data_IF_913063903433
#
_entry.id   IF_913063903433
#
_cell.length_a   1.000
_cell.length_b   1.000
_cell.length_c   1.000
_cell.angle_alpha   90.00
_cell.angle_beta   90.00
_cell.angle_gamma   90.00
#
_symmetry.space_group_name_H-M   'P 1'
#
loop_
_entity.id
_entity.type
_entity.pdbx_description
1 polymer ?
#
# COMPACT_ATOMS: atom_id res chain seq x y z
N UNK A 1 2.15 -4.78 -19.22
CA UNK A 1 2.05 -5.49 -18.21
C UNK A 1 2.43 -4.89 -16.66
N UNK A 2 1.05 -4.88 -16.42
CA UNK A 2 1.63 -4.26 -14.68
C UNK A 2 2.45 -4.68 -14.19
N UNK A 3 3.78 -4.04 -13.45
CA UNK A 3 4.43 -4.76 -12.87
C UNK A 3 4.26 -4.12 -11.58
N UNK A 4 5.13 -5.11 -10.15
CA UNK A 4 4.30 -5.11 -9.09
C UNK A 4 5.62 -5.37 -8.02
N UNK A 5 6.16 -4.37 -7.11
CA UNK A 5 7.48 -4.59 -6.30
C UNK A 5 6.91 -4.04 -4.85
N UNK A 6 7.32 -4.50 -4.13
CA UNK A 6 7.57 -4.23 -2.63
C UNK A 6 8.98 -4.26 -2.05
N UNK A 7 8.32 -2.90 -1.15
CA UNK A 7 10.01 -2.52 -0.44
C UNK A 7 10.01 -3.17 0.47
N UNK A 8 11.40 -3.44 0.53
CA UNK A 8 11.96 -4.34 1.76
C UNK A 8 10.86 -3.85 3.36
N UNK A 9 10.98 -2.31 3.66
CA UNK A 9 10.43 -2.16 4.52
C UNK A 9 8.80 -2.49 5.05
N UNK A 10 7.85 -2.38 3.64
CA UNK A 10 6.85 -3.31 3.42
C UNK A 10 6.33 -4.48 4.06
N UNK A 11 7.68 -5.19 3.56
CA UNK A 11 7.53 -6.92 3.83
C UNK A 11 7.79 -7.26 5.32
N UNK A 12 8.84 -6.35 5.75
CA UNK A 12 9.17 -6.46 7.22
C UNK A 12 7.47 -5.81 8.00
N UNK A 13 7.49 -5.30 7.88
CA UNK A 13 5.85 -4.76 8.57
C UNK A 13 4.76 -5.91 8.57
N UNK A 14 4.85 -6.40 7.18
CA UNK A 14 3.61 -7.31 6.69
C UNK A 14 4.07 -8.46 7.86
N UNK A 15 5.27 -9.26 8.12
CA UNK A 15 6.03 -10.38 8.52
C UNK A 15 5.58 -10.45 9.96
N UNK A 16 5.81 -9.21 10.22
CA UNK A 16 5.09 -8.79 11.98
C UNK A 16 4.16 -8.84 12.83
N UNK A 17 2.76 -9.20 11.60
CA UNK A 17 1.65 -9.00 11.61
C UNK A 17 1.28 -10.58 12.11
N UNK A 18 0.87 -10.60 13.61
CA UNK A 18 0.85 -11.75 14.07
C UNK A 18 -1.32 -12.17 13.89
N UNK A 19 -1.99 -11.14 13.71
CA UNK A 19 -3.41 -11.46 13.57
C UNK A 19 -3.49 -12.03 12.24
N UNK A 20 -4.09 -13.04 12.06
CA UNK A 20 -4.41 -13.38 10.61
C UNK A 20 -5.45 -13.36 9.95
N UNK A 21 -6.66 -12.44 10.83
CA UNK A 21 -7.63 -11.80 10.02
C UNK A 21 -7.28 -10.65 9.32
N UNK A 22 -6.24 -9.42 10.63
CA UNK A 22 -5.78 -8.62 9.75
C UNK A 22 -5.02 -8.63 8.32
N UNK A 23 -4.03 -9.86 8.37
CA UNK A 23 -3.13 -10.34 7.39
C UNK A 23 -4.22 -10.52 5.83
N UNK A 24 -5.52 -11.21 6.18
CA UNK A 24 -6.44 -11.38 5.30
C UNK A 24 -7.01 -10.06 4.74
N UNK A 25 -7.29 -9.05 5.31
CA UNK A 25 -7.95 -7.84 5.19
C UNK A 25 -6.34 -7.20 4.30
N UNK A 26 -5.12 -7.40 5.03
CA UNK A 26 -4.58 -6.63 4.36
C UNK A 26 -4.17 -7.18 2.54
N UNK A 27 -3.97 -7.99 2.26
CA UNK A 27 -4.06 -8.98 0.99
C UNK A 27 -5.14 -8.71 0.07
N UNK A 28 -6.42 -8.82 0.82
CA UNK A 28 -7.34 -8.56 -0.20
C UNK A 28 -7.30 -6.75 -0.65
N UNK A 29 -7.14 -5.68 0.26
CA UNK A 29 -6.74 -4.56 -0.32
C UNK A 29 -5.65 -4.46 -1.17
N UNK A 30 -4.30 -5.31 -0.91
CA UNK A 30 -3.22 -5.30 -2.06
C UNK A 30 -3.89 -5.89 -3.52
N UNK A 31 -4.63 -6.55 -3.66
CA UNK A 31 -5.34 -7.33 -4.70
C UNK A 31 -6.46 -5.87 -5.47
N UNK A 32 -7.28 -5.29 -4.46
CA UNK A 32 -7.89 -4.19 -4.90
C UNK A 32 -6.99 -2.87 -5.54
N UNK A 33 -5.91 -2.60 -4.86
CA UNK A 33 -4.91 -2.12 -5.60
C UNK A 33 -4.59 -2.09 -6.90
N UNK A 34 -4.61 -3.34 -6.84
CA UNK A 34 -3.62 -4.09 -8.14
C UNK A 34 -4.74 -4.10 -9.04
N UNK A 35 -5.78 -4.64 -9.07
CA UNK A 35 -7.01 -4.08 -10.04
C UNK A 35 -7.48 -2.48 -9.81
N UNK A 36 -7.29 -1.83 -9.24
CA UNK A 36 -7.76 -0.54 -9.45
C UNK A 36 -6.25 0.64 -9.08
N UNK A 37 -5.28 0.70 -9.55
CA UNK A 37 -4.25 1.33 -8.94
C UNK A 37 -4.32 2.77 -8.53
N UNK A 38 -5.82 3.57 -8.92
CA UNK A 38 -6.24 5.10 -8.67
C UNK A 38 -6.92 4.65 -7.16
N UNK A 39 -6.80 3.67 -6.67
CA UNK A 39 -7.91 3.26 -5.40
C UNK A 39 -8.11 4.45 -4.29
N UNK A 40 -6.26 4.67 -4.26
CA UNK A 40 -5.64 4.93 -2.58
C UNK A 40 -5.53 6.72 -3.12
N UNK A 41 -6.19 7.49 -2.22
CA UNK A 41 -6.09 8.63 -2.27
C UNK A 41 -4.66 9.32 -2.40
N UNK A 42 -4.39 9.87 -2.97
CA UNK A 42 -3.21 11.05 -3.25
C UNK A 42 -2.15 11.19 -2.15
N UNK A 43 -1.16 11.15 -1.85
CA UNK A 43 -0.51 11.97 -0.56
C UNK A 43 -0.56 13.39 -1.14
N UNK A 44 -0.39 14.14 0.15
CA UNK A 44 -0.21 15.32 -0.05
C UNK A 44 1.30 15.69 0.17
N UNK A 45 1.65 17.27 -0.62
CA UNK A 45 3.07 17.58 -0.03
C UNK A 45 4.44 17.45 -0.27
N UNK A 46 4.41 17.17 -2.10
CA UNK A 46 4.89 16.83 -2.66
C UNK A 46 5.30 15.78 -3.08
N UNK A 47 4.65 14.27 -2.14
CA UNK A 47 4.64 13.22 -2.67
C UNK A 47 3.91 12.88 -3.87
N UNK A 48 4.53 13.24 -4.89
CA UNK A 48 3.89 12.86 -6.27
C UNK A 48 3.86 11.40 -6.55
N UNK A 49 2.64 10.81 -7.20
CA UNK A 49 2.80 9.60 -7.54
C UNK A 49 2.53 8.56 -6.27
N UNK A 50 2.51 8.75 -5.16
CA UNK A 50 2.60 8.28 -4.18
C UNK A 50 0.46 7.94 -3.39
N UNK A 51 0.63 7.03 -3.11
CA UNK A 51 -1.23 6.83 -2.52
C UNK A 51 -1.42 6.44 -1.72
N UNK A 52 -2.25 6.47 -0.77
CA UNK A 52 -2.44 5.77 0.87
C UNK A 52 -3.89 5.24 0.52
N UNK A 53 -4.06 3.89 1.48
CA UNK A 53 -5.68 3.26 1.60
C UNK A 53 -5.62 3.12 2.50
N UNK A 54 -6.98 3.01 3.18
CA UNK A 54 -7.11 3.16 4.43
C UNK A 54 -7.75 1.54 5.09
N UNK A 55 -7.29 1.18 5.86
CA UNK A 55 -7.50 -0.60 6.49
C UNK A 55 -7.10 -0.43 7.87
N UNK A 56 -8.34 -0.04 8.32
CA UNK A 56 -8.81 0.12 9.84
C UNK A 56 -7.42 -0.40 10.77
N UNK A 57 -7.15 -0.44 11.32
CA UNK A 57 -6.71 0.86 11.67
C UNK A 57 -5.25 1.83 10.72
N UNK A 58 -4.69 0.66 10.25
CA UNK A 58 -3.18 1.26 9.73
C UNK A 58 -4.16 1.92 8.00
N UNK A 59 -2.83 2.44 7.31
CA UNK A 59 -3.25 2.62 6.16
C UNK A 59 -1.37 2.01 5.28
N UNK A 60 -2.01 1.90 3.93
CA UNK A 60 -0.90 1.28 3.30
C UNK A 60 -0.48 2.12 2.31
N UNK A 61 0.57 2.27 2.35
CA UNK A 61 1.13 3.47 0.92
C UNK A 61 1.58 2.67 0.28
N UNK A 62 1.47 3.38 -1.17
CA UNK A 62 2.07 3.08 -2.28
C UNK A 62 2.22 3.93 -3.56
N UNK A 63 3.07 3.52 -3.99
CA UNK A 63 3.38 4.58 -5.66
C UNK A 63 2.80 3.25 -6.74
N UNK A 64 2.51 4.58 -7.85
CA UNK A 64 1.77 3.87 -8.62
C UNK A 64 1.73 4.65 -9.92
N UNK A 65 2.84 4.62 -10.87
CA UNK A 65 3.31 5.66 -12.08
C UNK A 65 2.44 4.40 -13.61
N UNK A 66 1.47 5.46 -14.00
CA UNK A 66 0.90 5.07 -14.94
C UNK A 66 2.10 4.95 -16.09
N UNK A 67 2.82 5.63 -16.19
CA UNK A 67 4.13 5.73 -17.34
C UNK A 67 4.85 4.15 -17.57
N UNK A 68 5.35 4.27 -16.05
CA UNK A 68 5.80 2.82 -15.90
C UNK A 68 4.56 1.56 -16.25
N UNK A 69 3.79 1.64 -15.93
CA UNK A 69 2.25 0.90 -15.53
C UNK A 69 3.15 0.08 -14.42
N UNK A 70 3.30 0.21 -13.47
CA UNK A 70 4.08 0.23 -12.19
C UNK A 70 3.42 0.19 -10.92
N UNK A 71 3.09 -0.35 -9.91
CA UNK A 71 3.05 -0.17 -8.15
C UNK A 71 4.11 -1.00 -7.60
N UNK A 72 4.45 0.54 -6.43
CA UNK A 72 5.35 -0.42 -5.53
C UNK A 72 4.46 -0.27 -4.27
N UNK A 73 4.29 -0.78 -3.57
CA UNK A 73 4.12 -0.91 -2.08
C UNK A 73 5.12 -0.38 -0.97
N UNK A 74 5.33 0.60 -0.52
CA UNK A 74 5.83 1.50 0.24
C UNK A 74 6.07 1.03 2.15
N UNK A 75 4.48 1.32 2.74
CA UNK A 75 4.87 0.82 3.67
C UNK A 75 3.40 0.36 3.97
N UNK A 76 3.37 0.01 5.51
CA UNK A 76 1.91 -0.19 6.27
C UNK A 76 2.58 0.35 7.29
N UNK A 77 1.39 1.49 8.50
CA UNK A 77 2.00 2.22 9.10
C UNK A 77 0.14 2.36 9.95
N UNK A 78 0.07 2.17 11.21
CA UNK A 78 -0.77 3.29 12.12
C UNK A 78 -1.10 4.62 11.88
N UNK A 79 -2.25 4.92 11.57
CA UNK A 79 -2.43 6.38 11.14
C UNK A 79 -2.27 7.43 11.95
N UNK A 80 -1.68 7.02 13.62
CA UNK A 80 -1.38 7.71 14.64
C UNK A 80 0.08 7.84 14.43
N UNK A 81 0.98 7.12 14.13
CA UNK A 81 2.25 6.96 13.36
C UNK A 81 3.13 8.16 12.37
N UNK A 82 1.97 9.00 11.99
CA UNK A 82 2.27 10.02 10.90
C UNK A 82 2.92 11.01 11.18
#
# INVERSE_FOLDING_TARGET
MLSIEYDPKFLNTVAKIRDNMFKEKVKKQIKKIIEHPEIGKPMRYGRKRTRELYVKPYRIAYAYSIRENKIIFLDIYHKDEQ
#
